data_IF_116461345535
#
_entry.id   IF_116461345535
#
_cell.length_a   1.000
_cell.length_b   1.000
_cell.length_c   1.000
_cell.angle_alpha   90.00
_cell.angle_beta   90.00
_cell.angle_gamma   90.00
#
_symmetry.space_group_name_H-M   'P 1'
#
loop_
_entity.id
_entity.type
_entity.pdbx_description
1 polymer ?
#
# COMPACT_ATOMS: atom_id res chain seq x y z
N UNK A 1 46.61 -31.21 -16.21
CA UNK A 1 46.10 -29.72 -16.52
C UNK A 1 47.27 -29.24 -16.68
N UNK A 2 47.63 -28.22 -17.96
CA UNK A 2 48.63 -27.51 -18.02
C UNK A 2 48.36 -25.97 -17.19
N UNK A 3 48.49 -25.45 -16.42
CA UNK A 3 48.50 -24.38 -15.56
C UNK A 3 48.79 -23.31 -16.20
N UNK A 4 49.63 -23.30 -16.91
CA UNK A 4 50.43 -22.18 -17.71
C UNK A 4 49.77 -21.80 -19.33
N UNK A 5 48.79 -23.33 -19.95
CA UNK A 5 47.99 -22.75 -20.82
C UNK A 5 46.58 -21.90 -20.41
N UNK A 6 46.27 -21.91 -18.98
CA UNK A 6 44.81 -21.77 -18.37
C UNK A 6 45.18 -19.60 -18.18
N UNK A 7 46.18 -19.52 -17.83
CA UNK A 7 46.37 -18.40 -17.61
C UNK A 7 46.90 -17.44 -18.74
N UNK A 8 47.84 -17.96 -19.61
CA UNK A 8 47.99 -17.47 -21.10
C UNK A 8 46.67 -17.29 -21.58
N UNK A 9 45.52 -18.54 -21.79
CA UNK A 9 44.20 -18.21 -21.98
C UNK A 9 42.94 -17.21 -21.45
N UNK A 10 43.47 -16.93 -20.03
CA UNK A 10 42.28 -15.79 -19.75
C UNK A 10 43.24 -14.53 -19.86
N UNK A 11 45.01 -14.18 -19.94
CA UNK A 11 45.28 -13.25 -20.12
C UNK A 11 44.76 -12.53 -21.80
N UNK A 12 44.82 -13.58 -22.71
CA UNK A 12 44.41 -13.51 -24.19
C UNK A 12 42.74 -13.25 -24.37
N UNK A 13 42.03 -13.55 -23.27
CA UNK A 13 40.82 -13.00 -23.22
C UNK A 13 40.36 -11.84 -22.55
N UNK A 14 41.11 -11.88 -21.63
CA UNK A 14 41.20 -10.34 -20.67
C UNK A 14 41.53 -9.09 -21.70
N UNK A 15 42.36 -8.90 -22.41
CA UNK A 15 43.10 -8.15 -23.77
C UNK A 15 41.73 -8.10 -24.71
N UNK A 16 41.74 -9.36 -25.17
CA UNK A 16 40.12 -9.33 -26.26
C UNK A 16 39.14 -8.47 -25.82
N UNK A 17 38.37 -8.84 -24.34
CA UNK A 17 37.59 -8.32 -23.72
C UNK A 17 37.80 -6.77 -23.46
N UNK A 18 38.95 -6.33 -23.49
CA UNK A 18 39.30 -4.96 -23.32
C UNK A 18 39.45 -4.04 -24.58
N UNK A 19 39.68 -4.82 -25.54
CA UNK A 19 39.54 -4.59 -27.12
C UNK A 19 38.09 -4.63 -27.44
N UNK A 20 36.99 -5.17 -27.20
CA UNK A 20 35.84 -5.71 -27.51
C UNK A 20 34.78 -4.51 -26.90
N UNK A 21 35.34 -3.91 -25.77
CA UNK A 21 34.71 -3.10 -24.88
C UNK A 21 35.06 -1.35 -25.38
N UNK A 22 36.27 -1.19 -25.92
CA UNK A 22 36.75 -0.33 -26.22
C UNK A 22 35.81 -0.09 -27.83
N UNK A 23 36.18 -0.94 -28.68
CA UNK A 23 34.98 -0.67 -29.69
C UNK A 23 33.59 -0.62 -30.02
N UNK A 24 33.15 -1.74 -28.98
CA UNK A 24 31.74 -0.84 -28.52
C UNK A 24 31.47 0.54 -27.82
N UNK A 25 32.70 1.03 -27.51
CA UNK A 25 32.26 2.37 -26.86
C UNK A 25 32.39 3.60 -27.91
N UNK A 26 33.18 2.86 -29.10
CA UNK A 26 33.48 3.89 -30.00
C UNK A 26 32.60 3.19 -31.65
N UNK A 27 31.30 2.62 -31.43
CA UNK A 27 30.00 2.11 -31.88
C UNK A 27 29.57 3.62 -31.98
N UNK A 28 29.10 4.15 -33.12
CA UNK A 28 28.22 4.94 -33.14
C UNK A 28 27.17 4.80 -33.57
N UNK A 29 25.61 5.62 -33.43
CA UNK A 29 24.56 5.43 -33.81
C UNK A 29 23.65 6.72 -34.24
N UNK A 30 23.42 6.74 -35.19
CA UNK A 30 22.60 8.35 -35.59
C UNK A 30 21.73 7.77 -35.60
N UNK A 31 20.84 8.54 -34.75
CA UNK A 31 19.53 8.84 -34.65
C UNK A 31 18.63 10.62 -35.57
N UNK A 32 17.95 9.91 -36.34
CA UNK A 32 17.27 11.45 -37.15
C UNK A 32 15.45 11.89 -36.50
N UNK A 33 15.12 13.20 -35.93
CA UNK A 33 14.05 13.65 -35.91
C UNK A 33 13.23 14.44 -36.60
N UNK A 34 11.86 15.23 -37.07
CA UNK A 34 11.44 15.76 -37.37
C UNK A 34 11.64 15.17 -39.38
N UNK A 35 11.61 14.19 -39.48
CA UNK A 35 11.54 14.13 -40.65
C UNK A 35 13.19 13.82 -41.59
N UNK A 36 14.09 13.87 -40.74
CA UNK A 36 15.48 13.84 -41.31
C UNK A 36 16.48 15.66 -41.02
N UNK A 37 15.31 16.79 -40.65
CA UNK A 37 16.17 17.68 -39.97
C UNK A 37 16.94 18.05 -39.00
N UNK A 38 16.84 16.77 -38.15
CA UNK A 38 17.83 17.25 -36.72
C UNK A 38 18.57 15.42 -36.81
N UNK A 39 19.75 15.58 -36.67
CA UNK A 39 20.51 14.44 -37.04
C UNK A 39 21.35 14.06 -36.02
N UNK A 40 21.42 13.23 -34.83
CA UNK A 40 22.53 13.30 -33.69
C UNK A 40 23.00 12.20 -33.62
N UNK A 41 24.57 12.00 -33.54
CA UNK A 41 25.41 11.03 -33.49
C UNK A 41 25.75 11.29 -32.35
N UNK A 42 25.46 9.39 -31.68
CA UNK A 42 26.08 9.12 -30.12
C UNK A 42 26.84 7.83 -30.72
N UNK A 43 27.92 7.89 -29.12
CA UNK A 43 28.52 6.61 -29.18
C UNK A 43 27.70 5.93 -28.47
N UNK A 44 28.58 4.54 -28.48
CA UNK A 44 27.77 3.16 -27.54
C UNK A 44 27.81 3.51 -26.29
N UNK A 45 28.46 4.89 -25.29
CA UNK A 45 28.08 5.14 -23.99
C UNK A 45 27.26 5.70 -23.77
N UNK A 46 26.44 6.09 -25.00
CA UNK A 46 25.44 6.91 -24.60
C UNK A 46 25.45 8.74 -25.00
N UNK A 47 27.03 8.96 -25.34
CA UNK A 47 27.80 10.52 -25.34
C UNK A 47 27.10 10.77 -26.63
N UNK A 48 26.58 11.91 -27.05
CA UNK A 48 26.10 12.80 -27.88
C UNK A 48 27.41 13.25 -28.61
N UNK A 49 27.85 12.73 -29.59
CA UNK A 49 29.15 13.21 -30.54
C UNK A 49 29.13 14.16 -31.26
N UNK A 50 27.31 14.67 -31.87
CA UNK A 50 27.05 15.56 -33.22
C UNK A 50 26.05 15.44 -33.05
N UNK A 51 25.07 16.88 -33.40
CA UNK A 51 24.58 17.21 -33.59
C UNK A 51 24.18 18.14 -34.87
N UNK A 52 22.89 17.56 -35.93
CA UNK A 52 23.35 18.19 -37.18
C UNK A 52 21.67 18.91 -37.26
N UNK A 53 21.31 20.26 -37.75
CA UNK A 53 20.24 20.78 -38.23
C UNK A 53 20.32 21.32 -39.58
N UNK A 54 19.21 20.68 -40.11
CA UNK A 54 18.87 21.44 -41.47
C UNK A 54 18.73 23.35 -41.56
N UNK A 55 19.42 23.37 -42.64
CA UNK A 55 19.22 24.93 -42.12
C UNK A 55 17.84 25.76 -42.85
N UNK A 56 16.75 24.76 -43.09
CA UNK A 56 15.45 25.30 -43.82
C UNK A 56 14.49 26.22 -42.29
N UNK A 57 15.08 25.79 -41.22
CA UNK A 57 14.36 26.12 -40.07
C UNK A 57 14.76 27.14 -39.38
N UNK A 58 15.76 27.31 -39.49
CA UNK A 58 16.51 28.80 -38.71
C UNK A 58 17.70 29.07 -39.50
N UNK A 59 17.61 30.84 -39.33
CA UNK A 59 18.70 31.87 -39.88
C UNK A 59 20.26 31.00 -39.57
N UNK A 60 21.12 30.79 -40.99
CA UNK A 60 22.28 30.33 -41.15
C UNK A 60 23.42 30.76 -39.72
N UNK A 61 23.08 31.95 -39.29
CA UNK A 61 24.16 32.35 -38.23
C UNK A 61 23.56 31.34 -36.67
N UNK A 62 22.39 31.03 -36.53
CA UNK A 62 21.83 30.24 -35.15
C UNK A 62 22.12 28.80 -34.92
N UNK A 63 22.04 28.32 -36.57
CA UNK A 63 22.14 26.91 -36.43
C UNK A 63 23.31 26.37 -35.85
N UNK A 64 24.26 27.35 -35.74
CA UNK A 64 25.64 26.54 -35.77
C UNK A 64 25.84 26.70 -34.27
N UNK A 65 25.40 27.74 -33.46
CA UNK A 65 25.66 28.40 -32.33
C UNK A 65 24.27 27.28 -31.67
N UNK A 66 23.34 27.17 -31.59
CA UNK A 66 22.51 25.77 -31.51
C UNK A 66 23.12 24.57 -31.40
N UNK A 67 23.50 24.01 -32.27
CA UNK A 67 24.30 22.68 -32.52
C UNK A 67 25.33 22.17 -31.36
N UNK A 68 26.16 23.44 -31.40
CA UNK A 68 27.38 23.47 -30.52
C UNK A 68 26.34 23.62 -28.78
N UNK A 69 25.33 24.20 -28.66
CA UNK A 69 24.63 24.70 -27.58
C UNK A 69 24.23 23.34 -26.76
N UNK A 70 23.65 22.46 -28.26
CA UNK A 70 23.05 21.26 -27.94
C UNK A 70 24.20 19.85 -27.70
N UNK A 71 24.93 19.79 -28.25
CA UNK A 71 26.37 18.93 -27.72
C UNK A 71 26.85 19.33 -26.82
N UNK A 72 26.99 20.51 -26.11
CA UNK A 72 27.25 21.00 -24.60
C UNK A 72 26.09 21.21 -23.88
N UNK A 73 25.17 20.96 -24.17
CA UNK A 73 23.96 20.66 -23.08
C UNK A 73 24.51 18.98 -22.85
N UNK A 74 24.21 18.12 -23.81
CA UNK A 74 24.18 16.88 -23.82
C UNK A 74 25.92 16.20 -23.15
N UNK A 75 26.56 17.33 -23.37
CA UNK A 75 28.02 16.61 -22.76
C UNK A 75 28.31 17.03 -21.23
N UNK A 76 27.25 18.27 -20.82
CA UNK A 76 27.45 18.65 -19.62
C UNK A 76 26.02 18.14 -18.32
N UNK A 77 25.05 17.60 -19.32
CA UNK A 77 23.79 17.26 -18.20
C UNK A 77 24.30 15.94 -17.74
N UNK A 78 24.74 15.21 -18.79
CA UNK A 78 25.14 13.54 -18.12
C UNK A 78 26.64 13.91 -16.75
N UNK A 79 26.84 15.33 -16.82
CA UNK A 79 27.64 14.77 -15.21
C UNK A 79 26.90 16.14 -14.42
N UNK A 80 25.31 16.66 -14.62
CA UNK A 80 24.42 16.61 -13.78
C UNK A 80 22.93 15.56 -13.09
N UNK A 81 23.31 14.52 -14.04
CA UNK A 81 22.66 13.56 -14.19
C UNK A 81 22.97 12.39 -13.18
N UNK A 82 24.30 12.03 -13.14
CA UNK A 82 24.09 11.41 -11.53
C UNK A 82 23.39 11.64 -10.56
N UNK A 83 22.62 11.16 -9.95
CA UNK A 83 21.67 10.86 -8.83
C UNK A 83 22.66 12.08 -7.82
N UNK A 84 22.60 13.27 -7.82
CA UNK A 84 22.73 14.00 -6.94
C UNK A 84 21.85 13.58 -5.18
N UNK A 85 23.04 12.77 -4.72
CA UNK A 85 22.60 11.74 -3.28
C UNK A 85 22.59 13.00 -2.34
N UNK A 86 21.22 13.74 -2.43
CA UNK A 86 21.21 14.67 -1.59
C UNK A 86 20.72 14.43 -0.31
N UNK A 87 20.55 12.99 -0.19
CA UNK A 87 20.23 12.23 0.95
C UNK A 87 21.33 11.21 1.63
N UNK A 88 21.89 11.20 2.93
CA UNK A 88 22.75 10.08 2.93
C UNK A 88 21.95 9.11 2.52
N UNK A 89 22.71 7.62 2.79
CA UNK A 89 22.28 6.44 2.47
C UNK A 89 21.42 5.91 3.23
N UNK A 90 21.92 5.69 4.71
CA UNK A 90 20.92 5.45 5.80
C UNK A 90 19.47 6.28 6.08
N UNK A 91 19.08 7.46 5.49
CA UNK A 91 18.37 8.21 5.63
C UNK A 91 17.58 7.89 4.52
N UNK A 92 17.88 7.78 3.34
CA UNK A 92 17.72 6.94 1.79
C UNK A 92 16.59 6.16 2.29
N UNK A 93 17.24 4.79 2.75
CA UNK A 93 16.67 3.32 3.28
C UNK A 93 15.66 4.11 4.41
N UNK A 94 15.61 4.45 5.14
CA UNK A 94 14.42 4.90 5.89
C UNK A 94 13.71 6.01 5.29
N UNK A 95 13.58 6.50 4.78
CA UNK A 95 12.77 7.41 3.61
C UNK A 95 12.01 6.20 2.65
N UNK A 96 12.46 4.93 1.94
CA UNK A 96 12.03 3.70 1.44
C UNK A 96 11.21 3.10 2.15
N UNK A 97 11.57 2.88 3.16
CA UNK A 97 10.54 2.09 4.24
C UNK A 97 9.62 2.74 4.70
N UNK A 98 9.57 4.07 5.24
CA UNK A 98 8.37 4.66 5.13
C UNK A 98 7.48 4.94 4.06
N UNK A 99 7.93 5.06 2.96
CA UNK A 99 6.89 5.55 1.80
C UNK A 99 6.41 4.33 1.56
N UNK A 100 6.53 3.02 1.92
CA UNK A 100 5.90 1.82 1.72
C UNK A 100 4.28 1.74 2.63
N UNK A 101 4.49 2.63 3.92
CA UNK A 101 3.33 2.64 4.30
C UNK A 101 1.83 3.11 3.41
N UNK A 102 1.23 3.05 3.56
CA UNK A 102 -0.64 3.25 3.36
C UNK A 102 -0.72 4.71 3.54
N UNK A 103 -0.72 5.63 2.98
CA UNK A 103 -1.15 7.19 2.88
C UNK A 103 0.31 8.05 3.23
N UNK A 104 1.50 7.67 3.07
CA UNK A 104 2.71 8.03 3.30
C UNK A 104 3.69 8.08 1.98
N UNK A 105 3.65 8.95 1.59
CA UNK A 105 4.26 9.81 0.20
C UNK A 105 5.68 9.87 0.41
N UNK A 106 6.75 9.96 -0.47
CA UNK A 106 7.88 9.83 -0.15
C UNK A 106 8.56 11.14 0.44
N UNK A 107 7.73 12.42 0.11
CA UNK A 107 7.84 13.45 0.73
C UNK A 107 7.49 13.91 2.13
N UNK A 108 6.49 13.10 2.56
CA UNK A 108 6.11 12.71 4.17
C UNK A 108 7.21 11.99 4.56
N UNK A 109 7.38 11.23 3.99
CA UNK A 109 8.69 10.14 4.59
C UNK A 109 9.98 10.62 4.54
N UNK A 110 10.75 11.19 4.07
CA UNK A 110 12.01 12.53 4.17
C UNK A 110 11.96 12.88 5.04
N UNK A 111 10.64 14.20 5.63
CA UNK A 111 10.36 14.82 6.73
C UNK A 111 9.82 13.93 7.93
N UNK A 112 9.13 12.88 7.82
CA UNK A 112 9.38 11.66 9.41
C UNK A 112 11.31 11.76 9.67
N UNK A 113 11.54 10.90 8.33
CA UNK A 113 13.19 10.42 8.74
C UNK A 113 14.08 11.62 9.08
N UNK A 114 14.00 12.92 8.98
CA UNK A 114 14.65 13.72 9.50
C UNK A 114 14.08 14.29 10.73
N UNK A 115 12.79 14.12 11.02
CA UNK A 115 12.01 14.21 12.26
C UNK A 115 12.62 13.42 13.38
N UNK A 116 13.17 12.16 12.76
CA UNK A 116 13.61 11.06 14.04
C UNK A 116 15.46 11.17 14.06
N UNK A 117 15.68 11.69 13.10
CA UNK A 117 16.98 11.74 12.90
C UNK A 117 17.61 13.05 13.84
N UNK A 118 16.48 14.27 14.15
CA UNK A 118 16.80 15.01 14.98
C UNK A 118 16.74 15.42 16.02
N UNK A 119 15.90 13.77 16.65
CA UNK A 119 15.50 13.45 18.05
C UNK A 119 16.57 12.95 18.90
N UNK A 120 16.71 12.65 20.07
CA UNK A 120 17.53 11.84 20.62
C UNK A 120 17.74 10.50 20.27
N UNK A 121 18.97 9.66 19.94
CA UNK A 121 18.79 8.63 19.56
C UNK A 121 18.25 7.70 20.30
N UNK A 122 17.46 7.43 21.77
CA UNK A 122 17.03 6.72 23.41
C UNK A 122 15.22 6.52 22.03
N UNK A 123 14.82 7.99 21.46
CA UNK A 123 13.58 7.41 21.14
C UNK A 123 13.47 6.76 19.70
N UNK A 124 14.35 6.75 19.18
CA UNK A 124 14.80 6.26 17.74
C UNK A 124 14.81 4.78 18.11
N UNK A 125 15.33 4.62 18.89
CA UNK A 125 15.77 3.33 19.54
C UNK A 125 14.36 2.18 20.19
N UNK A 126 13.64 3.08 20.96
CA UNK A 126 12.46 2.85 21.41
C UNK A 126 11.25 2.95 20.33
N UNK A 127 10.84 3.92 19.15
CA UNK A 127 10.40 3.22 17.95
C UNK A 127 10.89 1.98 17.60
N UNK A 128 11.93 1.66 17.13
CA UNK A 128 12.36 0.52 16.43
C UNK A 128 12.29 -0.71 17.48
N UNK A 129 12.60 -0.51 18.75
CA UNK A 129 11.73 -2.15 19.73
C UNK A 129 10.15 -2.01 19.67
N UNK A 130 10.08 -0.90 19.52
CA UNK A 130 7.69 -1.35 19.50
C UNK A 130 7.34 -1.93 18.13
N UNK A 131 8.40 -1.41 17.13
CA UNK A 131 7.86 -1.92 15.89
C UNK A 131 8.53 -3.55 15.86
N UNK A 132 9.79 -4.03 16.45
CA UNK A 132 10.57 -5.31 16.31
C UNK A 132 9.64 -6.15 17.16
N UNK A 133 9.02 -5.68 17.91
CA UNK A 133 8.19 -6.93 19.02
C UNK A 133 6.72 -6.60 18.50
N UNK A 134 6.29 -5.91 17.82
CA UNK A 134 4.38 -6.05 17.25
C UNK A 134 4.28 -7.29 17.27
N UNK A 135 5.05 -7.90 15.88
CA UNK A 135 4.41 -9.17 15.64
C UNK A 135 4.99 -10.34 16.45
N UNK A 136 5.95 -10.51 17.16
CA UNK A 136 6.29 -11.57 18.08
C UNK A 136 5.34 -11.56 19.54
N UNK A 137 4.61 -9.91 19.81
CA UNK A 137 3.75 -9.87 20.85
C UNK A 137 2.08 -9.92 20.48
N UNK A 138 1.72 -9.20 19.34
CA UNK A 138 0.28 -9.67 18.83
C UNK A 138 -0.17 -11.10 18.15
N UNK A 139 -1.18 -11.75 18.74
CA UNK A 139 -1.79 -12.61 17.97
C UNK A 139 -3.47 -12.37 17.94
N UNK A 140 -3.97 -13.60 17.03
CA UNK A 140 -5.15 -13.12 17.19
C UNK A 140 -5.94 -14.07 17.95
N UNK A 141 -6.79 -13.28 18.78
CA UNK A 141 -7.89 -14.34 19.99
C UNK A 141 -8.61 -15.70 19.21
N UNK A 142 -8.48 -16.58 19.84
CA UNK A 142 -9.10 -17.70 19.76
C UNK A 142 -10.59 -18.03 19.36
N UNK A 143 -10.77 -16.79 20.22
CA UNK A 143 -12.65 -16.82 20.08
C UNK A 143 -13.32 -15.75 18.86
N UNK A 144 -12.29 -14.56 19.03
CA UNK A 144 -13.39 -13.22 18.32
C UNK A 144 -12.19 -12.64 16.96
N UNK A 145 -10.98 -13.80 17.01
CA UNK A 145 -9.91 -13.02 16.01
C UNK A 145 -9.65 -11.54 15.86
N UNK A 146 -9.71 -10.52 17.28
CA UNK A 146 -9.04 -9.57 17.34
C UNK A 146 -7.84 -9.85 17.55
N UNK A 147 -6.78 -8.45 17.41
CA UNK A 147 -5.20 -8.45 17.79
C UNK A 147 -5.43 -8.25 19.26
N UNK A 148 -4.88 -9.03 19.66
CA UNK A 148 -4.54 -9.29 21.30
C UNK A 148 -3.01 -9.39 21.84
N UNK A 149 -2.91 -9.40 22.70
CA UNK A 149 -1.54 -10.43 23.37
C UNK A 149 -1.80 -11.41 24.31
N UNK A 150 -3.49 -11.17 24.51
CA UNK A 150 -3.72 -12.08 25.68
C UNK A 150 -4.67 -13.52 24.82
N UNK A 151 -4.93 -14.48 24.95
CA UNK A 151 -5.60 -15.49 24.55
C UNK A 151 -6.62 -16.36 25.78
N UNK A 152 -7.61 -15.53 25.98
CA UNK A 152 -8.87 -15.17 24.90
C UNK A 152 -8.56 -13.54 25.69
N UNK A 153 -8.85 -12.90 24.61
CA UNK A 153 -8.87 -11.46 24.61
C UNK A 153 -8.91 -10.67 26.10
N UNK A 154 -9.00 -9.51 26.59
CA UNK A 154 -9.32 -8.81 27.29
C UNK A 154 -11.52 -8.81 27.23
N UNK A 155 -12.01 -8.94 26.10
CA UNK A 155 -13.43 -8.61 25.85
C UNK A 155 -13.62 -10.34 26.22
N UNK A 156 -13.42 -11.20 25.54
CA UNK A 156 -13.78 -12.27 25.43
C UNK A 156 -13.52 -13.07 26.48
N UNK A 157 -12.77 -12.77 27.49
CA UNK A 157 -12.04 -13.31 28.85
C UNK A 157 -13.18 -12.40 29.84
N UNK A 158 -13.99 -11.59 29.78
CA UNK A 158 -14.57 -10.57 30.90
C UNK A 158 -16.06 -11.34 31.40
N UNK A 159 -15.94 -11.82 32.25
CA UNK A 159 -17.08 -12.46 32.71
C UNK A 159 -18.31 -11.49 33.13
N UNK A 160 -18.39 -9.99 32.89
CA UNK A 160 -19.45 -9.06 32.83
C UNK A 160 -20.36 -9.14 31.83
N UNK A 161 -19.22 -9.67 30.11
CA UNK A 161 -19.77 -9.22 29.55
C UNK A 161 -21.02 -11.11 29.04
N UNK A 162 -22.02 -10.14 27.99
CA UNK A 162 -23.02 -11.38 27.75
C UNK A 162 -22.66 -12.08 26.29
N UNK A 163 -22.06 -13.21 26.57
CA UNK A 163 -21.25 -14.24 25.39
C UNK A 163 -22.08 -14.77 24.49
N UNK A 164 -23.87 -13.98 24.84
CA UNK A 164 -24.70 -14.59 23.94
C UNK A 164 -25.01 -13.90 22.45
N UNK A 165 -24.41 -12.72 22.79
CA UNK A 165 -24.67 -11.04 21.65
C UNK A 165 -23.32 -11.02 21.34
N UNK A 166 -23.21 -11.48 19.87
CA UNK A 166 -21.99 -10.98 19.68
C UNK A 166 -22.17 -10.07 18.27
N UNK A 167 -21.54 -9.03 18.20
CA UNK A 167 -21.21 -7.91 16.93
C UNK A 167 -20.16 -8.29 15.89
N UNK A 168 -20.50 -8.46 15.05
CA UNK A 168 -19.62 -8.97 13.55
C UNK A 168 -19.25 -8.18 13.31
N UNK A 169 -17.86 -7.65 12.78
CA UNK A 169 -17.21 -6.34 12.34
C UNK A 169 -16.31 -6.63 11.57
N UNK A 170 -15.92 -5.88 10.13
CA UNK A 170 -15.27 -6.09 9.48
C UNK A 170 -13.27 -5.98 9.67
N UNK A 171 -13.33 -5.08 10.28
CA UNK A 171 -11.62 -5.35 11.23
C UNK A 171 -11.90 -4.76 12.57
N UNK A 172 -10.71 -5.05 13.16
CA UNK A 172 -10.45 -4.50 14.69
C UNK A 172 -10.51 -3.24 15.25
N UNK A 173 -10.57 -2.40 14.09
CA UNK A 173 -10.47 -1.08 14.22
C UNK A 173 -12.16 -0.79 14.46
N UNK A 174 -13.43 -1.54 13.72
CA UNK A 174 -14.57 -1.05 13.86
C UNK A 174 -14.56 -1.68 15.18
N UNK A 175 -14.24 -2.73 15.63
CA UNK A 175 -14.40 -3.11 17.28
C UNK A 175 -14.36 -2.14 18.10
N UNK A 176 -13.10 -1.24 17.91
CA UNK A 176 -12.45 -0.64 18.72
C UNK A 176 -13.33 0.71 18.45
N UNK A 177 -13.89 1.06 17.43
CA UNK A 177 -14.82 2.37 17.68
C UNK A 177 -15.60 1.79 18.27
N UNK A 178 -16.63 0.95 18.16
CA UNK A 178 -18.13 0.17 18.63
C UNK A 178 -17.68 0.18 20.11
N UNK A 179 -16.31 -0.61 20.58
CA UNK A 179 -16.11 -0.22 21.83
C UNK A 179 -16.41 0.93 22.49
N UNK A 180 -15.67 1.79 22.22
CA UNK A 180 -15.40 3.08 22.67
C UNK A 180 -16.74 4.09 22.90
N UNK A 181 -17.79 3.44 22.55
CA UNK A 181 -19.15 3.98 22.75
C UNK A 181 -19.36 3.07 23.99
N UNK A 182 -19.00 2.55 24.77
CA UNK A 182 -19.66 1.58 26.00
C UNK A 182 -20.92 1.11 26.16
N UNK A 183 -21.47 1.01 24.99
CA UNK A 183 -23.17 1.42 24.63
C UNK A 183 -23.33 -0.55 24.38
N UNK A 184 -22.07 -1.15 24.34
CA UNK A 184 -22.50 -2.37 23.32
C UNK A 184 -21.97 -3.43 24.72
N UNK A 185 -22.65 -4.25 25.22
CA UNK A 185 -22.03 -5.44 26.24
C UNK A 185 -21.76 -6.83 25.77
N UNK A 186 -21.79 -6.85 24.50
CA UNK A 186 -21.47 -8.26 23.96
C UNK A 186 -20.20 -8.48 23.95
N UNK A 187 -19.99 -9.68 23.08
CA UNK A 187 -18.61 -10.32 22.32
C UNK A 187 -18.52 -9.57 21.01
N UNK A 188 -17.38 -9.73 20.45
CA UNK A 188 -17.30 -9.00 18.99
C UNK A 188 -16.89 -11.05 18.25
N UNK A 189 -17.10 -10.72 17.16
CA UNK A 189 -15.89 -11.50 15.69
C UNK A 189 -15.53 -10.36 14.43
N UNK A 190 -14.37 -10.88 14.28
CA UNK A 190 -13.75 -9.67 13.30
C UNK A 190 -13.43 -10.58 11.83
N UNK A 191 -13.93 -10.41 11.30
CA UNK A 191 -13.93 -11.09 9.55
C UNK A 191 -12.28 -10.48 9.06
N UNK A 192 -11.80 -10.08 9.51
CA UNK A 192 -10.52 -9.38 8.74
C UNK A 192 -11.00 -9.22 7.23
N UNK A 193 -11.67 -8.27 7.01
CA UNK A 193 -11.74 -7.88 5.40
C UNK A 193 -13.64 -7.77 5.10
N UNK A 194 -13.66 -7.76 4.05
CA UNK A 194 -14.85 -8.19 2.64
C UNK A 194 -15.13 -8.58 2.05
N UNK A 195 -16.47 -9.39 1.45
CA UNK A 195 -16.07 -9.95 0.05
C UNK A 195 -15.67 -9.26 -1.09
N UNK A 196 -14.83 -9.56 -1.48
CA UNK A 196 -14.30 -8.41 -2.59
C UNK A 196 -14.42 -9.18 -3.90
N UNK A 197 -14.73 -10.00 -4.92
CA UNK A 197 -14.38 -10.76 -5.94
C UNK A 197 -13.92 -10.68 -6.90
N UNK A 198 -13.66 -9.25 -6.90
CA UNK A 198 -12.55 -8.32 -8.17
C UNK A 198 -11.45 -8.54 -7.72
N UNK A 199 -11.28 -8.32 -6.01
CA UNK A 199 -9.75 -8.61 -5.88
C UNK A 199 -9.78 -10.04 -5.28
N UNK A 200 -10.59 -11.04 -5.69
CA UNK A 200 -10.40 -12.95 -5.51
C UNK A 200 -10.64 -13.27 -4.59
N UNK A 201 -10.89 -11.69 -3.06
CA UNK A 201 -11.63 -12.20 -1.80
C UNK A 201 -12.63 -12.96 -1.69
N UNK A 202 -12.42 -14.23 -1.40
CA UNK A 202 -14.03 -15.08 -1.39
C UNK A 202 -14.31 -15.15 0.23
N UNK A 203 -15.61 -15.79 0.54
CA UNK A 203 -15.50 -16.50 1.84
C UNK A 203 -14.95 -17.06 2.58
N UNK A 204 -13.89 -17.86 2.09
CA UNK A 204 -12.29 -18.59 2.97
C UNK A 204 -11.27 -18.22 3.21
N UNK A 205 -11.49 -16.68 2.90
CA UNK A 205 -10.71 -15.68 2.73
C UNK A 205 -10.55 -14.55 4.35
N UNK A 206 -11.81 -15.08 4.44
CA UNK A 206 -12.26 -14.19 5.56
C UNK A 206 -12.61 -15.20 6.83
N UNK A 207 -12.86 -14.58 8.05
CA UNK A 207 -13.19 -15.41 8.91
C UNK A 207 -14.71 -15.93 9.09
N UNK A 208 -15.49 -15.96 7.98
CA UNK A 208 -16.47 -16.79 8.22
C UNK A 208 -16.73 -17.74 8.59
N UNK A 209 -15.87 -19.06 8.15
CA UNK A 209 -16.39 -20.64 8.66
C UNK A 209 -16.05 -20.29 10.15
N UNK A 210 -15.05 -19.65 10.96
CA UNK A 210 -15.07 -19.56 12.06
C UNK A 210 -16.37 -19.27 12.78
N UNK A 211 -16.66 -18.17 12.14
CA UNK A 211 -18.19 -17.48 12.88
C UNK A 211 -19.18 -18.51 12.68
N UNK A 212 -19.46 -19.68 11.19
CA UNK A 212 -20.50 -20.23 11.31
C UNK A 212 -20.28 -21.66 12.65
N UNK A 213 -18.98 -22.07 12.85
CA UNK A 213 -18.32 -22.74 13.54
C UNK A 213 -18.89 -22.63 15.05
N UNK A 214 -18.50 -21.46 15.37
CA UNK A 214 -18.90 -20.44 16.74
C UNK A 214 -19.96 -21.00 16.83
N UNK A 215 -21.38 -20.49 15.74
CA UNK A 215 -22.17 -20.62 16.23
C UNK A 215 -22.68 -22.10 16.00
N UNK A 216 -22.37 -22.63 15.29
CA UNK A 216 -23.29 -23.89 15.61
C UNK A 216 -22.91 -24.78 17.05
N UNK A 217 -21.73 -24.34 17.35
CA UNK A 217 -21.34 -24.24 18.72
C UNK A 217 -22.49 -24.22 20.01
N UNK A 218 -23.62 -23.44 19.69
CA UNK A 218 -24.70 -23.28 20.86
C UNK A 218 -24.68 -22.03 21.49
N UNK A 219 -25.18 -21.58 21.92
CA UNK A 219 -24.97 -20.06 23.18
C UNK A 219 -25.47 -18.93 22.94
N UNK A 220 -25.33 -18.75 21.78
CA UNK A 220 -25.53 -17.20 21.18
C UNK A 220 -26.82 -17.42 20.70
N UNK A 221 -27.88 -16.36 21.50
CA UNK A 221 -29.02 -15.44 21.16
C UNK A 221 -29.23 -14.44 19.90
N UNK A 222 -28.48 -13.87 19.79
CA UNK A 222 -28.27 -12.59 18.67
C UNK A 222 -26.88 -12.77 17.89
N UNK A 223 -27.03 -11.99 16.79
CA UNK A 223 -25.97 -11.52 15.76
C UNK A 223 -26.41 -10.16 15.32
N UNK A 224 -25.61 -9.36 16.11
CA UNK A 224 -25.48 -8.03 15.09
C UNK A 224 -24.37 -7.79 13.91
N UNK A 225 -25.10 -7.88 12.67
CA UNK A 225 -24.11 -7.61 11.65
C UNK A 225 -23.51 -6.06 11.39
N UNK A 226 -22.25 -6.02 11.95
CA UNK A 226 -21.57 -4.44 11.88
C UNK A 226 -20.80 -4.20 10.70
N UNK A 227 -21.19 -5.02 9.74
CA UNK A 227 -20.17 -4.06 8.67
C UNK A 227 -20.51 -3.07 8.11
N UNK A 228 -19.88 -2.29 7.20
CA UNK A 228 -19.84 -1.16 6.60
C UNK A 228 -20.63 -0.61 5.42
N UNK A 229 -21.93 0.12 5.28
CA UNK A 229 -22.86 0.28 4.16
C UNK A 229 -21.76 0.80 2.51
N UNK A 230 -20.84 -0.10 2.51
CA UNK A 230 -20.29 0.26 1.40
C UNK A 230 -20.92 -1.02 0.82
N UNK A 231 -20.22 -0.99 -1.34
CA UNK A 231 -20.99 -2.18 -1.42
C UNK A 231 -20.38 -3.47 -1.14
N UNK A 232 -19.26 -3.86 -0.53
CA UNK A 232 -18.68 -4.61 -0.48
C UNK A 232 -18.94 -5.34 1.09
N UNK A 233 -18.93 -4.10 1.98
CA UNK A 233 -19.58 -4.43 3.30
C UNK A 233 -21.06 -5.39 3.12
N UNK A 234 -22.03 -4.20 2.28
CA UNK A 234 -23.43 -4.80 2.46
C UNK A 234 -23.64 -6.25 1.53
N UNK A 235 -22.56 -6.48 0.60
CA UNK A 235 -22.48 -8.14 -0.15
C UNK A 235 -22.19 -8.99 0.82
N UNK A 236 -21.14 -8.38 1.95
CA UNK A 236 -20.90 -9.27 3.16
C UNK A 236 -22.16 -9.70 4.16
N UNK A 237 -22.52 -8.22 4.67
CA UNK A 237 -23.76 -8.30 5.69
C UNK A 237 -24.97 -9.40 4.89
N UNK A 238 -25.23 -9.11 3.31
CA UNK A 238 -26.22 -10.02 2.98
C UNK A 238 -25.66 -11.81 2.84
N UNK A 239 -24.79 -11.71 2.76
CA UNK A 239 -24.09 -13.32 2.81
C UNK A 239 -24.38 -14.06 3.87
N UNK A 240 -24.00 -12.92 4.77
CA UNK A 240 -24.10 -13.43 6.55
C UNK A 240 -25.31 -13.69 6.55
N UNK A 241 -26.48 -13.06 6.43
CA UNK A 241 -27.69 -13.04 7.03
C UNK A 241 -28.18 -14.69 6.22
N UNK A 242 -28.23 -14.35 4.94
CA UNK A 242 -28.51 -16.04 4.09
C UNK A 242 -27.76 -17.02 4.50
N UNK A 243 -26.90 -16.99 5.13
CA UNK A 243 -26.23 -17.70 5.69
C UNK A 243 -26.02 -18.47 7.18
N UNK A 244 -26.58 -17.59 8.02
CA UNK A 244 -26.85 -17.64 9.83
C UNK A 244 -28.83 -17.67 9.11
N UNK A 245 -29.80 -17.24 8.60
CA UNK A 245 -30.99 -17.19 8.48
C UNK A 245 -31.44 -18.91 8.94
N UNK A 246 -30.48 -19.95 8.89
CA UNK A 246 -31.02 -21.48 8.73
C UNK A 246 -30.73 -21.38 10.48
N UNK A 247 -30.26 -21.14 11.33
CA UNK A 247 -30.14 -21.17 12.86
C UNK A 247 -31.10 -20.55 13.15
N UNK A 248 -31.33 -20.60 14.70
CA UNK A 248 -32.24 -20.56 15.42
C UNK A 248 -31.79 -19.08 16.69
N UNK A 249 -31.14 -18.23 15.45
CA UNK A 249 -30.99 -17.02 16.42
C UNK A 249 -31.49 -16.07 16.01
N UNK A 250 -31.91 -14.70 16.60
CA UNK A 250 -31.81 -13.61 16.16
C UNK A 250 -30.81 -12.78 15.60
N UNK A 251 -31.10 -12.60 13.98
CA UNK A 251 -30.37 -11.76 13.50
C UNK A 251 -30.50 -10.19 13.20
N UNK A 252 -29.62 -9.42 13.59
CA UNK A 252 -29.88 -7.55 13.52
C UNK A 252 -29.00 -7.02 12.58
N UNK A 253 -29.22 -6.28 11.79
CA UNK A 253 -27.74 -4.79 11.23
C UNK A 253 -28.12 -3.82 12.18
N UNK A 254 -26.80 -3.07 12.05
CA UNK A 254 -26.53 -1.80 12.49
C UNK A 254 -27.22 -0.91 11.57
N UNK A 255 -27.94 -0.13 12.02
CA UNK A 255 -28.68 1.11 11.57
C UNK A 255 -27.61 1.48 10.29
N UNK A 256 -28.77 2.03 9.49
CA UNK A 256 -27.75 2.87 8.33
C UNK A 256 -28.74 3.93 8.35
N UNK A 257 -28.47 5.35 8.58
CA UNK A 257 -29.40 6.60 8.24
C UNK A 257 -28.45 7.81 8.38
N UNK A 258 -29.02 9.21 9.08
CA UNK A 258 -28.63 10.44 8.74
C UNK A 258 -27.96 10.40 10.20
N UNK A 259 -26.45 10.61 9.96
CA UNK A 259 -26.23 11.25 11.29
C UNK A 259 -26.16 12.21 12.23
N UNK A 260 -26.39 11.94 13.77
CA UNK A 260 -26.68 13.00 14.37
C UNK A 260 -26.43 14.23 14.39
N UNK A 261 -26.91 15.40 14.20
CA UNK A 261 -26.45 16.91 13.87
C UNK A 261 -26.50 17.02 12.41
N UNK A 262 -26.35 16.24 11.74
CA UNK A 262 -26.66 16.55 9.85
C UNK A 262 -27.84 16.97 9.88
N UNK A 263 -27.91 18.45 9.07
CA UNK A 263 -29.44 18.65 8.57
C UNK A 263 -29.73 17.99 6.88
N UNK A 264 -31.12 17.77 7.58
CA UNK A 264 -31.53 16.67 5.88
C UNK A 264 -31.25 17.21 4.60
N UNK A 265 -30.69 17.75 4.64
CA UNK A 265 -30.78 18.80 3.13
C UNK A 265 -29.26 18.81 2.76
N UNK A 266 -28.34 18.56 3.72
CA UNK A 266 -26.82 17.83 3.36
C UNK A 266 -26.85 16.32 3.45
N UNK A 267 -27.90 15.64 3.72
CA UNK A 267 -27.70 14.22 3.49
C UNK A 267 -27.49 13.84 2.19
N UNK A 268 -26.75 12.59 1.62
CA UNK A 268 -27.09 12.33 0.14
C UNK A 268 -28.32 11.27 -0.08
N UNK A 269 -28.98 11.30 -1.40
CA UNK A 269 -29.97 10.97 -1.83
C UNK A 269 -29.85 9.36 -1.19
N UNK A 270 -29.24 8.47 -1.03
CA UNK A 270 -28.98 6.81 -0.78
C UNK A 270 -29.11 7.04 0.64
N UNK A 271 -28.23 8.06 1.24
CA UNK A 271 -29.06 7.68 2.64
C UNK A 271 -30.01 8.22 3.59
N UNK A 272 -30.72 9.53 2.34
CA UNK A 272 -32.05 9.47 3.18
C UNK A 272 -33.15 8.77 2.51
N UNK A 273 -32.90 7.79 1.15
CA UNK A 273 -33.30 6.76 0.57
C UNK A 273 -33.96 5.92 1.63
N UNK A 274 -32.43 5.12 2.00
CA UNK A 274 -32.40 4.39 3.62
C UNK A 274 -33.19 4.47 4.00
N UNK A 275 -33.03 5.66 4.93
CA UNK A 275 -33.49 6.66 6.39
C UNK A 275 -34.97 6.10 6.26
N UNK A 276 -35.69 6.33 4.89
CA UNK A 276 -37.06 6.60 4.73
C UNK A 276 -37.70 5.07 4.67
N UNK A 277 -37.01 4.01 4.20
CA UNK A 277 -37.46 2.91 3.73
C UNK A 277 -37.35 2.09 5.39
N UNK A 278 -36.10 2.09 6.14
CA UNK A 278 -35.62 1.52 7.16
C UNK A 278 -36.46 2.87 8.28
N UNK A 279 -37.53 3.35 7.86
CA UNK A 279 -37.86 4.28 9.38
C UNK A 279 -38.66 3.14 10.47
N UNK A 280 -38.33 3.52 11.94
CA UNK A 280 -38.61 3.02 12.68
C UNK A 280 -39.99 3.99 13.64
N UNK A 281 -40.83 3.17 14.20
CA UNK A 281 -41.84 3.51 14.86
C UNK A 281 -41.22 4.18 16.23
N UNK A 282 -40.95 5.12 16.49
CA UNK A 282 -40.36 5.72 18.16
C UNK A 282 -41.37 4.98 19.16
N UNK A 283 -40.73 3.77 20.41
CA UNK A 283 -41.76 3.51 21.12
C UNK A 283 -42.06 4.80 21.77
#
# INVERSE_FOLDING_TARGET
MDLGNIMAQAKAMQEKMADIQQNLARKTIVGSAGGGMVQVTVNGQGEVLSVHIEEIAINASEAAMLQDLAVLISRVLPTFSADMQVLPPALEQLVEQLSRLPGIGKKTATRLALNILRRPPAQAQELARALAMLHQSIRLCSSCFTFSETDPCSICGNSRRNSSLICVVEQSADLLAIEKTASFQGVYHVLHGVLAPIDGIGPDELKIKELRQRVAAGGISEIIIATSSTVPGEATASYLLDMLQKEQISLSRIACGIPMGMDIKYADKYTLARAIERRYSPA
#
